data_IF_936298305270
#
_entry.id   IF_936298305270
#
_cell.length_a   1.000
_cell.length_b   1.000
_cell.length_c   1.000
_cell.angle_alpha   90.00
_cell.angle_beta   90.00
_cell.angle_gamma   90.00
#
_symmetry.space_group_name_H-M   'P 1'
#
loop_
_entity.id
_entity.type
_entity.pdbx_description
1 polymer ?
#
# COMPACT_ATOMS: atom_id res chain seq x y z
N UNK A 1 32.75 -3.37 14.48
CA UNK A 1 31.44 -3.30 14.33
C UNK A 1 31.33 -2.06 14.91
N UNK A 2 31.23 -0.81 14.86
CA UNK A 2 30.34 0.27 15.82
C UNK A 2 28.53 0.53 15.94
N UNK A 3 28.35 -0.19 16.44
CA UNK A 3 26.65 -0.40 16.78
C UNK A 3 26.61 0.63 18.03
N UNK A 4 26.24 2.10 17.45
CA UNK A 4 25.94 2.67 19.02
C UNK A 4 25.22 1.92 19.52
N UNK A 5 25.20 2.67 20.95
CA UNK A 5 24.05 1.44 22.27
C UNK A 5 22.81 2.73 21.84
N UNK A 6 22.46 3.69 21.14
CA UNK A 6 21.27 4.25 20.63
C UNK A 6 21.20 4.54 19.43
N UNK A 7 20.42 3.77 18.42
CA UNK A 7 20.30 3.79 17.18
C UNK A 7 19.34 4.70 16.85
N UNK A 8 19.31 5.53 16.02
CA UNK A 8 18.11 6.68 15.13
C UNK A 8 18.57 6.90 14.15
N UNK A 9 17.00 6.01 13.19
CA UNK A 9 17.45 6.45 12.04
C UNK A 9 15.90 7.45 11.47
N UNK A 10 16.36 8.22 10.72
CA UNK A 10 14.86 9.01 10.16
C UNK A 10 15.02 8.51 8.36
N UNK A 11 13.52 8.62 7.98
CA UNK A 11 12.97 8.43 6.85
C UNK A 11 12.21 9.45 5.96
N UNK A 12 12.63 9.99 5.18
CA UNK A 12 12.12 11.30 4.00
C UNK A 12 11.86 10.63 3.08
N UNK A 13 10.24 10.93 2.62
CA UNK A 13 9.63 10.68 1.13
C UNK A 13 8.14 11.23 1.05
N UNK A 14 8.19 11.46 -0.26
CA UNK A 14 7.03 12.14 -0.89
C UNK A 14 5.74 11.29 -1.71
N UNK A 15 4.49 11.21 -1.41
CA UNK A 15 3.90 10.49 -1.92
C UNK A 15 3.52 11.10 -3.14
N UNK A 16 3.63 10.48 -4.76
CA UNK A 16 3.56 10.83 -5.66
C UNK A 16 2.45 11.07 -6.44
N UNK A 17 1.22 11.12 -7.09
CA UNK A 17 0.30 10.20 -7.18
C UNK A 17 0.16 10.00 -9.28
N UNK A 18 0.06 8.28 -9.31
CA UNK A 18 0.51 7.77 -10.62
C UNK A 18 -1.09 7.67 -11.12
N UNK A 19 -1.76 7.42 -10.64
CA UNK A 19 -3.60 7.59 -11.07
C UNK A 19 -4.55 6.77 -10.74
N UNK A 20 -5.22 6.47 -11.05
CA UNK A 20 -6.26 5.57 -10.68
C UNK A 20 -6.27 3.99 -10.81
N UNK A 21 -6.62 3.47 -10.49
CA UNK A 21 -6.83 1.96 -11.25
C UNK A 21 -8.32 1.04 -11.07
N UNK A 22 -8.27 0.59 -12.31
CA UNK A 22 -9.34 0.75 -12.93
C UNK A 22 -9.92 -1.20 -12.67
N UNK A 23 -11.23 -1.16 -13.45
CA UNK A 23 -11.39 -2.49 -14.17
C UNK A 23 -11.87 -2.04 -15.65
N UNK A 24 -11.16 -3.28 -16.14
CA UNK A 24 -11.86 -3.03 -18.09
C UNK A 24 -12.98 -4.14 -17.47
N UNK A 25 -13.23 -4.10 -18.91
CA UNK A 25 -14.91 -4.73 -19.80
C UNK A 25 -14.79 -6.35 -19.32
N UNK A 26 -13.61 -7.16 -18.96
CA UNK A 26 -13.47 -8.41 -18.60
C UNK A 26 -13.20 -8.53 -17.13
N UNK A 27 -13.47 -7.08 -16.34
CA UNK A 27 -13.09 -7.61 -14.73
C UNK A 27 -11.22 -7.64 -14.43
N UNK A 28 -10.82 -7.34 -15.40
CA UNK A 28 -9.51 -7.25 -14.91
C UNK A 28 -8.91 -5.55 -14.45
N UNK A 29 -7.75 -6.18 -13.70
CA UNK A 29 -7.38 -4.78 -13.06
C UNK A 29 -6.66 -3.97 -14.20
N UNK A 30 -6.88 -2.83 -14.61
CA UNK A 30 -6.02 -1.55 -15.22
C UNK A 30 -5.29 -0.76 -14.13
N UNK A 31 -4.07 -0.39 -14.39
CA UNK A 31 -3.26 0.26 -13.21
C UNK A 31 -2.67 1.24 -14.32
N UNK A 32 -2.63 2.85 -13.45
CA UNK A 32 -2.12 3.67 -14.91
C UNK A 32 -0.40 3.58 -15.16
N UNK A 33 -0.50 3.93 -16.38
CA UNK A 33 0.53 3.97 -16.87
C UNK A 33 1.88 4.25 -16.27
N UNK A 34 3.39 3.36 -16.42
CA UNK A 34 4.58 3.62 -15.63
C UNK A 34 5.66 4.02 -16.81
N UNK A 35 5.44 4.73 -17.33
CA UNK A 35 6.46 5.01 -18.34
C UNK A 35 7.89 5.19 -17.83
N UNK A 36 7.18 5.81 -17.48
CA UNK A 36 7.99 7.36 -16.25
C UNK A 36 8.99 6.36 -15.12
N UNK A 37 8.83 5.22 -14.86
CA UNK A 37 8.79 4.41 -13.42
C UNK A 37 9.88 2.63 -13.99
N UNK A 38 9.87 2.78 -15.34
CA UNK A 38 10.35 1.53 -16.01
C UNK A 38 12.01 1.05 -15.24
N UNK A 39 11.27 -0.37 -14.57
CA UNK A 39 12.45 -0.76 -13.61
C UNK A 39 12.90 -0.30 -12.22
N UNK A 40 12.31 0.77 -11.89
CA UNK A 40 12.70 1.38 -11.08
C UNK A 40 12.14 0.81 -9.33
N UNK A 41 12.51 0.49 -8.62
CA UNK A 41 12.37 0.12 -7.02
C UNK A 41 11.86 1.09 -6.10
N UNK A 42 11.43 0.95 -5.39
CA UNK A 42 10.44 1.92 -4.11
C UNK A 42 9.37 1.57 -3.51
N UNK A 43 8.33 2.21 -2.92
CA UNK A 43 6.91 1.95 -2.11
C UNK A 43 6.07 2.72 -2.87
N UNK A 44 5.21 2.17 -2.41
CA UNK A 44 3.45 2.45 -3.23
C UNK A 44 2.07 2.54 -2.25
N UNK A 45 1.43 3.22 -2.65
CA UNK A 45 0.42 3.18 -1.61
C UNK A 45 -0.94 2.94 -2.74
N UNK A 46 -1.92 2.44 -2.53
CA UNK A 46 -3.10 2.32 -2.80
C UNK A 46 -4.29 2.54 -1.84
N UNK A 47 -5.15 3.21 -2.40
CA UNK A 47 -6.15 4.01 -1.01
C UNK A 47 -6.74 4.13 -1.99
N UNK A 48 -8.33 4.04 -1.57
CA UNK A 48 -9.65 4.00 -1.96
C UNK A 48 -10.59 4.81 -0.80
N UNK A 49 -12.02 5.36 -1.51
CA UNK A 49 -12.57 6.05 -0.52
C UNK A 49 -13.85 5.19 -0.08
N UNK A 50 -14.08 4.00 0.58
CA UNK A 50 -15.73 3.31 0.10
C UNK A 50 -16.85 4.35 0.51
N UNK A 51 -17.85 4.25 -0.07
CA UNK A 51 -19.09 4.62 -0.17
C UNK A 51 -19.52 4.54 1.20
N UNK A 52 -20.78 5.41 1.59
CA UNK A 52 -21.65 4.85 2.56
C UNK A 52 -22.45 3.16 2.38
N UNK A 53 -22.43 2.59 3.38
CA UNK A 53 -22.82 1.30 3.45
C UNK A 53 -24.20 1.12 3.77
N UNK A 54 -25.26 1.45 3.49
CA UNK A 54 -26.75 2.03 3.76
C UNK A 54 -27.42 0.22 3.85
N UNK A 55 -26.58 -0.69 3.34
CA UNK A 55 -27.28 -2.18 3.32
C UNK A 55 -27.51 -3.08 4.48
N UNK A 56 -26.34 -2.85 5.36
CA UNK A 56 -26.74 -3.33 6.83
C UNK A 56 -27.24 -2.92 7.87
N UNK A 57 -27.10 -3.72 8.61
CA UNK A 57 -27.70 -3.60 10.36
C UNK A 57 -27.57 -2.10 11.06
N UNK A 58 -26.38 -1.32 10.63
CA UNK A 58 -25.73 -0.26 11.05
C UNK A 58 -25.29 -0.15 10.07
N UNK A 59 -25.42 1.61 9.69
CA UNK A 59 -24.77 2.47 9.02
C UNK A 59 -23.52 2.30 9.53
N UNK A 60 -22.51 1.88 8.17
CA UNK A 60 -21.47 1.82 8.32
C UNK A 60 -20.86 3.66 7.25
N UNK A 61 -19.95 4.62 8.05
CA UNK A 61 -19.94 6.00 7.34
C UNK A 61 -18.70 5.38 6.47
N UNK A 62 -18.84 6.50 5.42
CA UNK A 62 -17.65 6.20 4.20
C UNK A 62 -16.30 6.45 5.22
N UNK A 63 -15.58 5.50 4.48
CA UNK A 63 -14.64 5.09 5.09
C UNK A 63 -12.91 4.52 4.36
N UNK A 64 -11.69 5.81 4.41
CA UNK A 64 -10.77 5.70 4.13
C UNK A 64 -10.25 4.39 3.84
N UNK A 65 -9.50 3.41 2.57
CA UNK A 65 -8.86 2.28 3.20
C UNK A 65 -7.24 2.61 2.58
N UNK A 66 -6.36 1.95 2.91
CA UNK A 66 -4.89 1.99 2.34
C UNK A 66 -4.36 0.66 2.25
N UNK A 67 -3.33 0.59 1.44
CA UNK A 67 -2.34 -0.95 1.82
C UNK A 67 -0.88 0.23 0.75
N UNK A 68 -0.13 -0.25 2.01
CA UNK A 68 1.08 0.47 1.44
C UNK A 68 2.09 -0.56 1.23
N UNK A 69 3.06 -0.82 0.01
CA UNK A 69 4.05 -2.07 0.02
C UNK A 69 5.39 -1.32 -0.46
N UNK A 70 6.33 -2.42 -0.72
CA UNK A 70 7.79 -2.05 -1.32
C UNK A 70 7.71 -2.81 -2.36
N UNK A 71 9.00 -2.93 -3.21
CA UNK A 71 8.81 -3.49 -4.58
C UNK A 71 10.44 -3.19 -4.86
N UNK A 72 11.71 -4.08 -5.52
CA UNK A 72 11.99 -3.40 -6.59
C UNK A 72 11.93 -3.10 -7.73
N UNK A 73 11.28 -3.62 -8.53
CA UNK A 73 9.87 -3.26 -9.27
C UNK A 73 9.05 -2.98 -9.27
N UNK A 74 8.30 -2.05 -10.01
CA UNK A 74 6.59 -1.49 -9.11
C UNK A 74 5.71 -2.13 -10.19
N UNK A 75 6.22 -1.46 -11.32
CA UNK A 75 5.88 -2.04 -13.42
C UNK A 75 5.47 -3.55 -12.63
N UNK A 76 6.64 -4.45 -12.49
CA UNK A 76 6.36 -5.79 -12.55
C UNK A 76 5.54 -6.26 -11.23
N UNK A 77 5.21 -5.54 -10.24
CA UNK A 77 4.81 -5.74 -9.17
C UNK A 77 3.10 -5.43 -9.34
N UNK A 78 2.59 -4.76 -10.23
CA UNK A 78 1.11 -3.84 -10.47
C UNK A 78 0.74 -4.93 -11.48
N UNK A 79 1.47 -5.78 -12.23
CA UNK A 79 1.66 -6.95 -13.17
C UNK A 79 0.89 -7.95 -12.21
N UNK A 80 2.12 -8.36 -11.36
CA UNK A 80 1.55 -9.26 -10.56
C UNK A 80 0.69 -9.36 -9.74
N UNK A 81 0.26 -7.99 -9.32
CA UNK A 81 -1.26 -7.68 -8.87
C UNK A 81 -2.54 -8.18 -9.76
N UNK A 82 -2.58 -7.29 -11.25
CA UNK A 82 -3.16 -7.51 -12.32
C UNK A 82 -3.45 -9.17 -12.14
N UNK A 83 -2.46 -9.62 -12.47
CA UNK A 83 -2.21 -11.46 -13.09
C UNK A 83 -1.68 -12.00 -12.06
N UNK A 84 -1.92 -12.62 -10.80
CA UNK A 84 -1.68 -13.29 -9.77
C UNK A 84 -1.65 -14.66 -10.33
N UNK A 85 0.11 -15.52 -9.80
CA UNK A 85 -0.33 -16.47 -10.38
C UNK A 85 -1.06 -17.29 -8.54
N UNK A 86 -0.80 -18.96 -9.57
CA UNK A 86 -1.95 -19.86 -7.83
C UNK A 86 -1.25 -19.44 -6.50
N UNK A 87 0.06 -19.53 -6.65
CA UNK A 87 0.73 -20.00 -5.45
C UNK A 87 1.14 -18.58 -4.93
N UNK A 88 0.58 -16.93 -5.54
CA UNK A 88 0.75 -15.74 -5.18
C UNK A 88 -0.35 -15.44 -3.79
N UNK A 89 0.04 -15.72 -3.05
CA UNK A 89 -1.65 -15.61 -1.89
C UNK A 89 -1.32 -14.08 -1.42
N UNK A 90 -0.75 -13.02 -1.39
CA UNK A 90 -0.51 -12.29 -1.21
C UNK A 90 -1.23 -11.35 -2.40
N UNK A 91 -0.50 -11.58 -3.92
CA UNK A 91 -1.11 -10.77 -4.76
C UNK A 91 -2.71 -11.41 -5.26
N UNK A 92 -2.97 -12.65 -5.08
CA UNK A 92 -4.64 -12.73 -5.43
C UNK A 92 -5.73 -12.12 -4.06
N UNK A 93 -4.63 -12.00 -2.83
CA UNK A 93 -5.58 -11.09 -1.66
C UNK A 93 -5.70 -9.65 -2.33
N UNK A 94 -4.95 -9.12 -3.11
CA UNK A 94 -4.99 -7.46 -3.42
C UNK A 94 -5.62 -7.60 -4.43
N UNK A 95 -5.65 -8.25 -5.33
CA UNK A 95 -6.15 -8.54 -6.69
C UNK A 95 -7.78 -8.74 -6.24
N UNK A 96 -8.48 -9.39 -5.61
CA UNK A 96 -9.60 -9.63 -4.99
C UNK A 96 -10.15 -8.76 -4.15
N UNK A 97 -9.75 -8.12 -3.48
CA UNK A 97 -9.17 -6.66 -2.72
C UNK A 97 -9.90 -5.67 -3.59
N UNK A 98 -9.03 -5.04 -4.70
CA UNK A 98 -9.23 -3.92 -5.84
C UNK A 98 -10.34 -4.51 -6.51
N UNK A 99 -10.66 -5.29 -7.03
CA UNK A 99 -11.72 -5.40 -7.44
C UNK A 99 -13.33 -5.36 -6.97
N UNK A 100 -13.21 -6.19 -5.99
CA UNK A 100 -14.20 -5.92 -4.61
C UNK A 100 -15.05 -4.70 -4.59
N UNK A 101 -13.10 -3.72 -4.39
CA UNK A 101 -13.95 -2.08 -4.61
C UNK A 101 -14.09 -1.62 -5.52
N UNK A 102 -13.86 -1.77 -6.57
CA UNK A 102 -13.96 -1.37 -7.73
C UNK A 102 -15.39 -1.81 -8.29
N UNK A 103 -15.61 -2.68 -7.85
CA UNK A 103 -17.31 -3.44 -8.04
C UNK A 103 -18.31 -2.46 -7.53
N UNK A 104 -17.89 -2.19 -6.42
CA UNK A 104 -18.71 -1.38 -5.77
C UNK A 104 -18.63 0.12 -6.03
N UNK A 105 -18.31 0.86 -7.45
CA UNK A 105 -18.24 1.74 -7.63
C UNK A 105 -16.99 2.51 -6.60
N UNK A 106 -16.46 2.03 -5.52
CA UNK A 106 -14.85 3.22 -4.54
C UNK A 106 -14.03 3.57 -5.92
N UNK A 107 -13.99 4.68 -5.86
CA UNK A 107 -12.38 5.08 -6.63
C UNK A 107 -10.96 4.93 -6.04
N UNK A 108 -10.57 4.12 -6.44
CA UNK A 108 -9.01 3.71 -6.07
C UNK A 108 -7.80 4.31 -7.16
N UNK A 109 -7.11 4.59 -5.91
CA UNK A 109 -5.74 5.60 -6.31
C UNK A 109 -4.24 5.06 -6.29
N UNK A 110 -3.79 5.22 -7.04
CA UNK A 110 -1.95 4.85 -6.97
C UNK A 110 -1.36 5.53 -6.89
N UNK A 111 -0.51 6.19 -5.52
CA UNK A 111 0.64 6.65 -5.10
C UNK A 111 2.40 6.02 -5.33
N UNK A 112 3.24 6.42 -5.63
CA UNK A 112 4.51 5.84 -5.55
C UNK A 112 5.69 6.62 -4.86
N UNK A 113 6.26 6.41 -4.18
CA UNK A 113 7.86 7.62 -3.89
C UNK A 113 8.60 5.91 -4.52
N UNK A 114 9.85 6.87 -5.11
CA UNK A 114 10.95 6.73 -5.73
C UNK A 114 12.32 7.51 -5.50
N UNK A 115 12.35 8.34 -4.99
CA UNK A 115 12.99 9.62 -4.38
C UNK A 115 12.43 9.56 -2.95
N UNK A 116 13.80 8.91 -2.04
CA UNK A 116 13.58 8.91 -0.79
C UNK A 116 15.07 9.12 -0.31
N UNK A 117 14.90 9.24 1.47
CA UNK A 117 15.90 9.66 1.99
C UNK A 117 16.22 9.07 3.25
N UNK A 118 17.44 8.33 3.51
CA UNK A 118 17.17 8.25 5.35
C UNK A 118 18.71 8.88 5.30
N UNK A 119 18.48 8.86 7.28
CA UNK A 119 19.62 9.59 8.10
C UNK A 119 20.15 8.51 8.73
N UNK A 120 21.30 8.86 8.36
CA UNK A 120 21.76 7.41 9.96
C UNK A 120 22.83 8.79 10.17
N UNK A 121 22.83 8.72 11.72
CA UNK A 121 23.91 9.84 12.25
C UNK A 121 23.13 10.95 12.04
N UNK A 122 23.87 12.40 11.66
CA UNK A 122 23.77 13.82 10.99
C UNK A 122 23.86 13.48 9.29
N UNK A 123 24.02 12.98 8.75
CA UNK A 123 23.67 12.51 7.12
C UNK A 123 22.93 12.29 6.97
N UNK A 124 21.82 13.41 5.70
CA UNK A 124 21.01 12.63 4.78
C UNK A 124 21.62 11.80 3.64
N UNK A 125 20.98 10.83 2.96
CA UNK A 125 21.72 10.26 1.61
C UNK A 125 20.23 9.88 0.99
N UNK A 126 20.72 9.76 0.07
CA UNK A 126 19.53 8.57 -1.02
C UNK A 126 18.78 7.49 -0.50
N UNK A 127 18.00 7.14 -0.52
CA UNK A 127 17.81 5.78 -0.15
C UNK A 127 17.82 4.77 -1.79
N UNK A 128 18.75 3.83 -1.18
CA UNK A 128 19.12 2.77 -2.12
C UNK A 128 17.91 2.09 -3.19
N UNK A 129 16.96 2.19 -3.77
CA UNK A 129 15.67 1.69 -4.07
C UNK A 129 16.09 0.47 -4.57
N UNK A 130 17.17 -0.13 -4.51
CA UNK A 130 17.66 -1.66 -4.96
C UNK A 130 17.88 -2.65 -3.87
N UNK A 131 18.05 -1.94 -2.57
CA UNK A 131 18.47 -2.16 -1.13
C UNK A 131 17.10 -3.18 -0.60
N UNK A 132 16.39 -3.92 -0.60
CA UNK A 132 15.36 -4.44 0.12
C UNK A 132 15.47 -4.04 1.74
N UNK A 133 16.81 -3.88 2.24
CA UNK A 133 16.60 -3.48 4.19
C UNK A 133 16.05 -1.83 3.71
N UNK A 134 16.55 -1.27 3.23
CA UNK A 134 16.24 0.25 2.96
C UNK A 134 14.81 -0.28 2.56
N UNK A 135 14.57 -0.16 1.29
CA UNK A 135 12.97 -0.20 1.07
C UNK A 135 12.17 -0.44 2.24
N UNK A 136 12.56 -1.40 3.13
CA UNK A 136 11.46 -1.92 4.03
C UNK A 136 11.55 -1.00 4.97
N UNK A 137 12.60 -0.26 5.27
CA UNK A 137 12.84 0.78 6.49
C UNK A 137 11.80 1.62 6.04
N UNK A 138 11.76 2.30 4.46
CA UNK A 138 10.87 3.39 4.43
C UNK A 138 9.72 2.77 4.32
N UNK A 139 9.23 1.53 3.91
CA UNK A 139 7.82 1.14 3.40
C UNK A 139 7.30 0.92 5.73
N UNK A 140 7.88 0.55 6.87
CA UNK A 140 7.69 0.39 7.81
C UNK A 140 7.19 1.96 8.57
N UNK A 141 8.30 2.54 8.07
CA UNK A 141 7.94 4.28 8.46
C UNK A 141 6.91 4.77 8.17
N UNK A 142 6.62 4.34 6.82
CA UNK A 142 5.71 5.51 6.20
C UNK A 142 4.20 4.10 6.80
N UNK A 143 4.26 3.20 6.90
CA UNK A 143 3.27 2.62 8.13
C UNK A 143 2.78 3.12 9.04
N UNK A 144 4.00 3.27 9.83
CA UNK A 144 4.04 3.33 11.59
C UNK A 144 3.44 4.96 11.45
N UNK A 145 3.33 6.10 10.30
CA UNK A 145 3.13 7.48 10.45
C UNK A 145 1.43 7.41 10.19
N UNK A 146 1.45 6.53 8.86
CA UNK A 146 -0.23 6.26 8.75
C UNK A 146 -0.59 5.62 10.02
N UNK A 147 -0.62 5.14 10.87
CA UNK A 147 -1.07 4.01 12.32
C UNK A 147 -1.21 5.57 12.98
N UNK A 148 -0.09 6.04 13.18
CA UNK A 148 -0.26 7.12 14.14
C UNK A 148 -0.73 8.33 14.08
N UNK A 149 -0.90 8.89 12.74
CA UNK A 149 -1.95 9.83 12.00
C UNK A 149 -3.31 9.78 11.57
N UNK A 150 -3.79 8.26 11.62
CA UNK A 150 -5.04 7.87 10.76
C UNK A 150 -6.01 8.02 12.16
N UNK A 151 -7.25 8.63 12.15
CA UNK A 151 -8.17 7.97 12.90
C UNK A 151 -8.74 6.50 12.73
N UNK A 152 -8.73 5.34 13.41
CA UNK A 152 -8.98 3.98 13.36
C UNK A 152 -10.49 4.39 13.36
N UNK A 153 -11.54 4.95 13.28
CA UNK A 153 -12.52 4.77 12.90
C UNK A 153 -12.93 5.08 11.38
N UNK A 154 -12.04 5.98 11.02
CA UNK A 154 -12.03 6.14 9.35
C UNK A 154 -11.49 5.78 8.68
N UNK A 155 -10.38 4.79 9.05
CA UNK A 155 -9.71 4.86 8.05
C UNK A 155 -9.46 2.84 8.19
N UNK A 156 -9.74 2.14 7.20
CA UNK A 156 -9.44 0.44 6.96
C UNK A 156 -7.96 0.38 6.49
N UNK A 157 -7.09 -0.25 7.32
CA UNK A 157 -5.56 -0.64 7.08
C UNK A 157 -5.51 -2.03 6.45
N UNK A 158 -5.04 -1.98 5.00
CA UNK A 158 -4.80 -3.71 3.87
C UNK A 158 -3.93 -3.84 4.34
N UNK A 159 -2.43 -3.71 5.14
CA UNK A 159 -1.43 -4.34 5.03
C UNK A 159 -1.54 -5.54 6.54
N UNK A 160 -1.05 -6.52 6.54
CA UNK A 160 -1.04 -7.78 7.53
C UNK A 160 -0.33 -7.79 8.76
N UNK A 161 -0.24 -8.32 9.82
CA UNK A 161 1.25 -8.35 10.42
C UNK A 161 1.72 -7.67 11.28
N UNK A 162 1.26 -6.38 11.24
CA UNK A 162 1.43 -4.96 12.48
C UNK A 162 0.56 -5.09 13.44
N UNK A 163 -0.63 -5.45 13.67
CA UNK A 163 -1.47 -5.38 14.84
C UNK A 163 -2.38 -6.51 14.57
N UNK A 164 -2.71 -7.57 15.64
CA UNK A 164 -3.89 -8.49 15.61
C UNK A 164 -5.35 -7.97 15.42
N UNK A 165 -5.22 -6.34 15.59
CA UNK A 165 -6.69 -5.51 15.43
C UNK A 165 -6.82 -5.79 13.68
N UNK A 166 -5.95 -5.34 13.08
CA UNK A 166 -6.26 -4.94 11.66
C UNK A 166 -6.44 -6.56 10.59
N UNK A 167 -5.46 -7.55 11.44
CA UNK A 167 -5.90 -8.74 10.93
C UNK A 167 -7.10 -9.47 11.35
N UNK A 168 -7.87 -8.88 12.23
CA UNK A 168 -9.75 -9.36 12.89
C UNK A 168 -10.21 -8.29 11.98
N UNK A 169 -10.10 -7.15 11.66
CA UNK A 169 -11.06 -6.24 11.33
C UNK A 169 -10.88 -6.88 9.60
N UNK A 170 -9.86 -7.64 9.09
CA UNK A 170 -9.54 -8.39 7.83
C UNK A 170 -10.33 -9.23 7.45
N UNK A 171 -10.27 -10.19 8.88
CA UNK A 171 -11.46 -11.14 8.64
C UNK A 171 -12.66 -10.45 8.76
N UNK A 172 -13.31 -9.85 9.27
CA UNK A 172 -14.84 -8.99 9.54
C UNK A 172 -14.96 -8.14 8.20
N UNK A 173 -14.01 -7.80 7.58
CA UNK A 173 -13.65 -7.18 6.51
C UNK A 173 -14.60 -7.89 5.07
N UNK A 174 -15.36 -7.53 4.20
CA UNK A 174 -16.26 -7.94 3.71
C UNK A 174 -15.91 -8.52 1.85
N UNK A 175 -14.51 -8.55 2.16
CA UNK A 175 -13.89 -9.07 1.05
C UNK A 175 -14.22 -10.85 0.80
N UNK A 176 -14.26 -11.66 -0.30
CA UNK A 176 -14.54 -12.87 -0.45
C UNK A 176 -13.15 -13.28 -0.66
N UNK A 177 -13.51 -14.72 0.90
CA UNK A 177 -11.84 -15.14 0.72
C UNK A 177 -11.54 -16.28 -0.68
#
# INVERSE_FOLDING_TARGET
>A
MNLDDNVNVSVRLSWRPLGDVKINDEGSLIFPSMHSLLNKGGIYRITGRRPIDSKGTHDRPARWWFYIGQTGNIQARMYKYRNPGPDQKTNIRINNALRFELERGTEVYLHVSFDMELRVGRQWMDLDTDSTTQRTLAETAALYQAYRTADPLDVDMLNKGLDDSVDREFKDAPWPY
#
